data_IF_431377354833
#
_entry.id   IF_431377354833
#
_cell.length_a   1.000
_cell.length_b   1.000
_cell.length_c   1.000
_cell.angle_alpha   90.00
_cell.angle_beta   90.00
_cell.angle_gamma   90.00
#
_symmetry.space_group_name_H-M   'P 1'
#
loop_
_entity.id
_entity.type
_entity.pdbx_description
1 polymer ?
#
# COMPACT_ATOMS: atom_id res chain seq x y z
N UNK A 1 -52.04 -27.82 -11.58
CA UNK A 1 -52.88 -28.26 -10.37
C UNK A 1 -52.43 -30.14 -10.22
N UNK A 2 -52.35 -30.11 -8.98
CA UNK A 2 -52.53 -31.46 -8.28
C UNK A 2 -51.39 -32.55 -9.10
N UNK A 3 -50.89 -33.05 -7.61
CA UNK A 3 -51.04 -33.41 -6.29
C UNK A 3 -49.53 -34.14 -6.05
N UNK A 4 -49.00 -33.45 -4.61
CA UNK A 4 -48.49 -34.72 -3.69
C UNK A 4 -47.85 -35.17 -3.58
N UNK A 5 -46.65 -34.96 -2.90
CA UNK A 5 -45.38 -35.89 -2.26
C UNK A 5 -45.56 -35.97 -0.66
N UNK A 6 -46.17 -36.97 -0.08
CA UNK A 6 -45.85 -37.17 1.20
C UNK A 6 -44.62 -37.12 2.31
N UNK A 7 -44.62 -36.13 3.01
CA UNK A 7 -43.91 -36.58 4.11
C UNK A 7 -43.75 -37.94 4.86
N UNK A 8 -43.13 -38.94 5.15
CA UNK A 8 -42.67 -39.77 6.02
C UNK A 8 -41.55 -39.77 6.53
N UNK A 9 -41.92 -39.79 8.03
CA UNK A 9 -40.55 -39.16 9.12
C UNK A 9 -39.66 -40.43 9.31
N UNK A 10 -38.40 -40.28 9.80
CA UNK A 10 -37.67 -41.12 10.45
C UNK A 10 -37.52 -42.41 11.20
N UNK A 11 -36.38 -43.32 11.69
CA UNK A 11 -35.35 -42.63 12.10
C UNK A 11 -34.12 -43.81 12.29
N UNK A 12 -33.52 -43.51 12.76
CA UNK A 12 -32.10 -44.20 13.37
C UNK A 12 -31.11 -44.67 12.46
N UNK A 13 -29.90 -43.98 12.20
CA UNK A 13 -28.67 -44.40 11.90
C UNK A 13 -27.46 -43.98 12.35
N UNK A 14 -26.81 -44.65 12.77
CA UNK A 14 -25.57 -44.35 14.49
C UNK A 14 -24.88 -44.05 13.23
N UNK A 15 -24.19 -43.15 13.62
CA UNK A 15 -22.57 -42.61 12.80
C UNK A 15 -21.69 -41.70 13.95
N UNK A 16 -20.59 -42.80 14.26
CA UNK A 16 -19.82 -42.56 14.84
C UNK A 16 -19.10 -41.24 15.37
N UNK A 17 -19.37 -41.11 16.77
CA UNK A 17 -18.46 -39.24 17.10
C UNK A 17 -17.15 -39.44 16.94
N UNK A 18 -16.47 -38.60 16.33
CA UNK A 18 -14.44 -38.69 17.00
C UNK A 18 -14.98 -37.24 17.98
N UNK A 19 -13.72 -38.06 18.85
CA UNK A 19 -13.20 -37.59 20.02
C UNK A 19 -12.88 -36.06 19.81
N UNK A 20 -13.27 -34.98 20.35
CA UNK A 20 -13.08 -33.27 20.71
C UNK A 20 -11.84 -33.46 21.47
N UNK A 21 -10.58 -32.57 21.24
CA UNK A 21 -9.62 -32.58 22.23
C UNK A 21 -10.51 -31.52 23.15
N UNK A 22 -10.57 -31.49 24.33
CA UNK A 22 -10.71 -31.08 25.30
C UNK A 22 -9.57 -29.54 25.86
N UNK A 23 -9.89 -28.51 25.36
CA UNK A 23 -9.22 -27.15 25.60
C UNK A 23 -9.59 -26.59 26.90
N UNK A 24 -8.47 -27.13 28.18
CA UNK A 24 -9.23 -26.71 28.91
C UNK A 24 -9.74 -25.43 29.34
N UNK A 25 -10.48 -25.05 30.67
CA UNK A 25 -10.79 -24.08 30.71
C UNK A 25 -9.62 -23.16 31.61
N UNK A 26 -9.07 -21.90 31.57
CA UNK A 26 -8.30 -21.18 32.04
C UNK A 26 -9.23 -19.68 31.87
N UNK A 27 -9.95 -19.79 33.42
CA UNK A 27 -10.52 -18.40 33.69
C UNK A 27 -9.69 -17.20 33.24
N UNK A 28 -10.09 -16.22 33.21
CA UNK A 28 -9.52 -14.37 32.92
C UNK A 28 -8.78 -14.25 34.04
N UNK A 29 -8.01 -13.77 34.39
CA UNK A 29 -7.28 -12.63 35.44
C UNK A 29 -6.82 -11.28 34.65
N UNK A 30 -7.58 -10.45 34.65
CA UNK A 30 -6.40 -9.13 33.83
C UNK A 30 -5.66 -8.71 35.28
N UNK A 31 -4.67 -8.71 34.25
CA UNK A 31 -3.08 -8.52 34.88
C UNK A 31 -2.30 -7.50 33.45
N UNK A 32 -1.73 -6.28 33.95
CA UNK A 32 -1.41 -5.38 33.04
C UNK A 32 0.14 -5.91 32.95
N UNK A 33 0.64 -6.30 32.18
CA UNK A 33 1.96 -6.63 32.24
C UNK A 33 2.19 -6.32 30.82
N UNK A 34 3.07 -5.17 30.16
CA UNK A 34 3.44 -4.77 28.62
C UNK A 34 4.63 -5.52 28.91
N UNK A 35 4.12 -7.31 28.27
CA UNK A 35 5.51 -7.81 27.30
C UNK A 35 6.25 -6.78 26.59
N UNK A 36 7.55 -6.58 26.75
CA UNK A 36 8.58 -6.21 25.15
C UNK A 36 8.25 -6.57 24.49
N UNK A 37 7.38 -6.18 23.52
CA UNK A 37 7.37 -6.57 21.94
C UNK A 37 8.97 -6.99 21.43
N UNK A 38 9.23 -8.41 21.34
CA UNK A 38 10.52 -9.31 20.76
C UNK A 38 11.59 -8.26 20.28
N UNK A 39 11.21 -7.12 19.73
CA UNK A 39 11.75 -6.17 19.38
C UNK A 39 12.90 -5.49 19.95
N UNK A 40 11.95 -5.36 21.42
CA UNK A 40 13.58 -3.71 22.54
C UNK A 40 14.34 -5.19 23.11
N UNK A 41 14.70 -6.89 22.45
CA UNK A 41 15.63 -7.33 23.37
C UNK A 41 16.66 -7.54 22.40
N UNK A 42 16.54 -6.74 21.22
CA UNK A 42 18.09 -7.07 20.37
C UNK A 42 19.45 -6.75 20.86
N UNK A 43 19.66 -5.00 21.15
CA UNK A 43 19.91 -4.18 21.40
C UNK A 43 21.49 -3.76 22.75
N UNK A 44 21.43 -5.15 23.59
CA UNK A 44 22.77 -4.56 25.04
C UNK A 44 23.55 -5.58 24.57
N UNK A 45 24.04 -6.09 23.43
CA UNK A 45 25.35 -6.77 23.65
C UNK A 45 26.42 -6.38 22.64
N UNK A 46 26.78 -5.56 22.07
CA UNK A 46 27.55 -4.79 21.00
C UNK A 46 29.06 -3.63 21.24
N UNK A 47 28.84 -3.23 22.13
CA UNK A 47 29.79 -2.14 22.27
C UNK A 47 30.95 -2.05 21.74
N UNK A 48 31.66 -2.38 21.07
CA UNK A 48 32.87 -2.54 20.26
C UNK A 48 32.65 -2.71 18.94
N UNK A 49 31.44 -2.42 17.95
CA UNK A 49 31.43 -2.87 16.55
C UNK A 49 29.89 -1.60 15.99
N UNK A 50 30.56 -0.86 14.94
CA UNK A 50 29.62 0.61 14.81
C UNK A 50 28.18 -0.40 14.48
N UNK A 51 27.21 0.49 14.96
CA UNK A 51 25.92 0.22 14.74
C UNK A 51 25.67 0.22 13.06
N UNK A 52 25.34 -1.03 13.28
CA UNK A 52 24.61 -1.15 11.85
C UNK A 52 23.61 -0.81 11.02
N UNK A 53 24.12 -0.11 9.39
CA UNK A 53 23.52 0.75 8.55
C UNK A 53 21.68 0.26 8.70
N UNK A 54 21.46 -0.95 8.91
CA UNK A 54 20.11 -1.71 9.13
C UNK A 54 19.19 -1.63 10.86
N UNK A 55 20.41 -0.88 11.47
CA UNK A 55 19.47 -0.82 12.72
C UNK A 55 19.62 0.69 12.90
N UNK A 56 20.59 1.68 11.82
CA UNK A 56 20.10 2.70 12.37
C UNK A 56 18.92 3.55 11.43
N UNK A 57 18.73 2.93 10.21
CA UNK A 57 17.83 2.68 9.35
C UNK A 57 16.42 2.01 10.08
N UNK A 58 16.18 1.23 10.55
CA UNK A 58 14.78 1.03 11.91
C UNK A 58 14.87 1.86 12.49
N UNK A 59 15.76 2.74 13.38
CA UNK A 59 15.73 4.02 14.40
C UNK A 59 15.32 5.08 13.51
N UNK A 60 15.61 5.27 12.26
CA UNK A 60 14.96 6.37 11.40
C UNK A 60 13.86 6.34 11.33
N UNK A 61 13.08 4.72 10.92
CA UNK A 61 11.97 4.99 10.25
C UNK A 61 10.66 5.10 11.12
N UNK A 62 11.24 4.67 12.85
CA UNK A 62 10.54 4.50 13.88
C UNK A 62 10.65 6.40 14.46
N UNK A 63 11.62 7.15 14.00
CA UNK A 63 11.62 8.57 13.80
C UNK A 63 10.51 9.00 12.55
N UNK A 64 10.91 8.79 11.80
CA UNK A 64 9.57 8.98 10.45
C UNK A 64 8.03 9.14 10.88
N UNK A 65 7.55 7.53 11.40
CA UNK A 65 6.89 7.34 11.79
C UNK A 65 5.71 7.97 12.90
N UNK A 66 6.91 7.95 13.75
CA UNK A 66 6.52 9.06 14.90
C UNK A 66 6.02 10.60 14.79
N UNK A 67 7.46 11.13 14.08
CA UNK A 67 7.29 12.83 13.94
C UNK A 67 6.35 13.31 12.42
N UNK A 68 6.75 12.47 11.54
CA UNK A 68 6.68 13.25 10.16
C UNK A 68 4.98 12.45 9.60
N UNK A 69 4.16 11.59 9.85
CA UNK A 69 3.08 11.16 9.18
C UNK A 69 2.11 11.79 9.43
N UNK A 70 2.01 12.42 11.14
CA UNK A 70 0.80 13.01 11.15
C UNK A 70 0.65 14.70 10.59
N UNK A 71 2.11 14.59 10.28
CA UNK A 71 1.90 16.24 9.19
C UNK A 71 1.84 16.02 8.08
N UNK A 72 2.30 14.46 7.21
CA UNK A 72 2.33 14.34 5.83
C UNK A 72 0.74 14.33 5.88
N UNK A 73 0.03 13.54 6.54
CA UNK A 73 -1.40 13.01 6.19
C UNK A 73 -1.77 14.57 6.40
N UNK A 74 -1.88 15.65 7.20
CA UNK A 74 -2.32 16.87 7.36
C UNK A 74 -2.47 18.13 6.13
N UNK A 75 -1.18 17.47 5.52
CA UNK A 75 -0.64 18.14 4.52
C UNK A 75 -1.53 17.31 3.41
N UNK A 76 -1.48 16.44 3.25
CA UNK A 76 -2.50 16.07 1.82
C UNK A 76 -3.79 16.15 2.12
N UNK A 77 -4.19 16.35 3.37
CA UNK A 77 -5.78 16.58 3.71
C UNK A 77 -6.21 18.02 3.96
N UNK A 78 -5.27 18.78 3.67
CA UNK A 78 -5.29 20.33 3.38
C UNK A 78 -5.48 21.03 2.26
N UNK A 79 -4.55 20.59 1.67
CA UNK A 79 -4.11 21.11 0.05
C UNK A 79 -4.91 20.51 -1.13
N UNK A 80 -4.80 21.43 -1.83
CA UNK A 80 -5.81 21.28 -3.37
C UNK A 80 -4.10 20.68 -4.19
N UNK A 81 -4.57 19.92 -4.59
CA UNK A 81 -3.72 19.45 -5.52
C UNK A 81 -3.36 20.54 -7.18
N UNK A 82 -2.49 21.02 -7.30
CA UNK A 82 -2.80 21.95 -8.83
C UNK A 82 -2.01 21.07 -9.79
N UNK A 83 -2.13 20.71 -11.16
CA UNK A 83 -1.55 20.65 -11.97
C UNK A 83 -0.44 21.06 -12.44
N UNK A 84 0.57 20.74 -12.73
CA UNK A 84 2.42 21.15 -12.98
C UNK A 84 2.93 22.25 -11.71
N UNK A 85 2.69 22.03 -10.70
CA UNK A 85 3.71 23.06 -9.76
C UNK A 85 3.37 22.30 -8.20
N UNK A 86 4.74 21.92 -7.79
CA UNK A 86 4.68 21.66 -6.60
C UNK A 86 3.96 21.30 -5.27
N UNK A 87 3.17 20.98 -4.85
CA UNK A 87 2.62 21.21 -3.55
C UNK A 87 3.54 20.63 -2.46
N UNK A 88 3.22 21.76 -1.30
CA UNK A 88 3.96 21.06 -0.10
C UNK A 88 4.12 20.00 0.57
N UNK A 89 2.87 18.97 0.16
CA UNK A 89 3.61 17.47 0.24
C UNK A 89 4.60 16.86 -0.47
N UNK A 90 5.11 17.41 -1.89
CA UNK A 90 6.10 17.22 -2.42
C UNK A 90 7.27 17.74 -1.86
N UNK A 91 6.78 18.91 -1.44
CA UNK A 91 8.34 19.51 -0.96
C UNK A 91 8.90 18.77 0.56
N UNK A 92 7.74 18.35 1.19
CA UNK A 92 7.88 17.91 2.50
C UNK A 92 8.18 16.18 2.30
N UNK A 93 8.14 15.98 1.12
CA UNK A 93 8.64 14.07 1.04
C UNK A 93 10.16 14.26 0.12
N UNK A 94 10.30 15.38 -0.92
CA UNK A 94 11.75 15.81 -1.10
C UNK A 94 12.47 15.84 0.08
N UNK A 95 11.89 16.31 0.78
CA UNK A 95 13.27 16.92 1.76
C UNK A 95 13.62 15.78 2.39
N UNK A 96 12.63 14.86 2.76
CA UNK A 96 13.01 13.35 3.68
C UNK A 96 13.53 12.21 2.84
N UNK A 97 13.72 12.59 1.30
CA UNK A 97 14.29 11.97 0.58
C UNK A 97 15.63 12.42 0.30
N UNK A 98 16.02 13.20 0.64
CA UNK A 98 17.24 13.90 0.61
C UNK A 98 18.21 13.69 2.09
N UNK A 99 17.73 13.72 3.01
CA UNK A 99 17.80 13.07 4.67
C UNK A 99 18.40 11.16 4.30
N UNK A 100 17.49 10.90 4.21
CA UNK A 100 17.54 8.77 3.74
C UNK A 100 16.61 9.06 2.92
N UNK A 101 16.68 8.96 1.25
CA UNK A 101 15.85 7.89 0.44
C UNK A 101 15.43 7.09 0.84
N UNK A 102 16.06 5.68 1.47
CA UNK A 102 15.57 4.62 1.78
C UNK A 102 14.43 4.23 2.74
N UNK A 103 14.72 4.74 3.91
CA UNK A 103 13.62 5.15 4.90
C UNK A 103 12.65 6.05 4.54
N UNK A 104 13.17 7.10 3.78
CA UNK A 104 11.70 7.64 3.15
C UNK A 104 10.83 6.81 2.69
N UNK A 105 11.40 6.10 1.41
CA UNK A 105 10.66 5.22 0.36
C UNK A 105 9.50 3.83 1.26
N UNK A 106 10.31 3.83 2.31
CA UNK A 106 9.62 2.19 3.68
C UNK A 106 8.49 2.70 4.06
N UNK A 107 8.60 4.23 4.93
CA UNK A 107 7.67 4.93 5.40
C UNK A 107 7.19 5.71 4.64
N UNK A 108 6.90 5.83 3.21
CA UNK A 108 6.12 6.12 2.48
C UNK A 108 4.97 5.07 1.70
N UNK A 109 5.55 3.62 1.87
CA UNK A 109 4.92 2.52 1.65
C UNK A 109 4.24 1.92 2.74
N UNK A 110 4.63 2.07 3.90
CA UNK A 110 3.95 1.77 5.36
C UNK A 110 2.57 2.93 5.52
N UNK A 111 2.61 4.01 5.04
CA UNK A 111 1.57 4.65 5.40
C UNK A 111 0.66 4.42 3.85
N UNK A 112 1.20 3.87 2.73
CA UNK A 112 -0.09 3.79 1.58
C UNK A 112 -0.68 2.43 2.35
N UNK A 113 0.19 1.59 2.77
CA UNK A 113 -0.90 -0.06 3.27
C UNK A 113 -1.47 0.36 4.01
N UNK A 114 -0.87 0.89 5.60
CA UNK A 114 -1.71 1.48 6.76
C UNK A 114 -3.06 1.94 6.23
N UNK A 115 -3.14 2.79 5.58
CA UNK A 115 -4.19 3.92 4.66
C UNK A 115 -4.94 3.67 3.49
N UNK A 116 -4.85 2.28 3.15
CA UNK A 116 -5.26 1.79 2.09
C UNK A 116 -6.50 1.77 1.55
N UNK A 117 -7.66 1.94 2.70
CA UNK A 117 -9.18 2.40 2.61
C UNK A 117 -9.39 3.80 2.84
N UNK A 118 -8.55 4.49 2.51
CA UNK A 118 -8.49 6.00 2.93
C UNK A 118 -7.99 6.56 1.68
N UNK A 119 -9.10 6.78 0.67
CA UNK A 119 -9.42 7.19 -0.68
C UNK A 119 -8.63 8.67 -0.86
N UNK A 120 -9.06 9.40 -0.13
CA UNK A 120 -7.83 11.06 -0.26
C UNK A 120 -6.40 10.96 0.19
N UNK A 121 -6.69 10.02 1.14
CA UNK A 121 -4.58 9.45 1.00
C UNK A 121 -3.71 8.91 0.38
N UNK A 122 -4.58 7.82 -0.16
CA UNK A 122 -4.42 6.62 -1.09
C UNK A 122 -3.82 7.89 -2.34
N UNK A 123 -4.82 8.75 -3.21
CA UNK A 123 -4.99 9.57 -3.66
C UNK A 123 -3.43 10.66 -3.90
N UNK A 124 -3.36 11.06 -2.32
CA UNK A 124 -2.65 12.01 -2.22
C UNK A 124 -1.07 11.50 -2.11
N UNK A 125 -0.67 10.28 -2.12
CA UNK A 125 0.55 9.59 -1.66
C UNK A 125 0.47 9.15 -3.18
N UNK A 126 -0.41 8.96 -3.81
CA UNK A 126 0.25 8.65 -5.35
C UNK A 126 1.04 9.93 -6.13
N UNK A 127 -0.05 10.76 -6.15
CA UNK A 127 0.41 11.89 -6.68
C UNK A 127 1.61 12.65 -5.90
N UNK A 128 2.32 12.71 -4.65
CA UNK A 128 3.87 12.91 -4.37
C UNK A 128 4.38 12.10 -4.80
N UNK A 129 4.30 10.60 -4.91
CA UNK A 129 5.58 9.51 -5.43
C UNK A 129 5.50 9.60 -7.04
N UNK A 130 4.11 9.97 -7.39
CA UNK A 130 4.69 10.56 -9.16
C UNK A 130 5.25 11.77 -9.31
N UNK A 131 5.44 12.55 -8.90
CA UNK A 131 6.43 13.55 -8.75
C UNK A 131 7.68 13.57 -8.54
N UNK A 132 8.11 12.66 -8.34
CA UNK A 132 9.27 11.97 -7.57
C UNK A 132 10.17 11.47 -9.12
N UNK A 133 11.40 11.32 -9.35
CA UNK A 133 12.16 10.66 -10.22
C UNK A 133 11.95 9.39 -10.76
N UNK A 134 11.58 8.91 -11.54
CA UNK A 134 11.08 6.92 -11.42
C UNK A 134 12.45 6.56 -10.57
N UNK A 135 13.43 6.70 -10.94
CA UNK A 135 14.67 5.86 -10.25
C UNK A 135 15.00 6.10 -9.02
N UNK A 136 14.90 7.12 -8.13
CA UNK A 136 14.49 7.27 -6.73
C UNK A 136 13.16 6.89 -6.03
N UNK A 137 12.09 6.59 -6.77
CA UNK A 137 10.86 5.98 -6.24
C UNK A 137 11.06 4.48 -6.17
N UNK A 138 11.55 3.73 -7.21
CA UNK A 138 11.77 2.51 -7.35
C UNK A 138 12.28 1.51 -6.00
N UNK A 139 11.45 0.46 -6.10
CA UNK A 139 10.62 -0.21 -6.91
C UNK A 139 9.48 0.17 -6.08
N UNK A 140 9.10 1.16 -5.01
CA UNK A 140 7.83 1.41 -4.00
C UNK A 140 6.98 2.06 -4.48
N UNK A 141 7.02 3.21 -5.18
CA UNK A 141 6.42 4.24 -6.29
C UNK A 141 5.52 3.08 -7.08
N UNK A 142 6.63 2.79 -8.37
CA UNK A 142 6.22 1.58 -9.01
C UNK A 142 4.87 0.56 -8.52
N UNK A 143 5.46 -0.02 -7.45
CA UNK A 143 4.58 -0.86 -6.61
C UNK A 143 3.15 -0.56 -6.11
N UNK A 144 3.61 0.74 -5.49
CA UNK A 144 2.30 0.86 -5.09
C UNK A 144 1.11 1.73 -6.13
N UNK A 145 1.82 1.86 -7.36
CA UNK A 145 1.06 2.44 -8.60
C UNK A 145 0.53 1.15 -9.07
N UNK A 146 0.90 0.01 -9.32
CA UNK A 146 0.40 -1.62 -10.29
C UNK A 146 -1.08 -1.81 -8.88
N UNK A 147 -0.70 -1.51 -7.40
CA UNK A 147 -1.55 -2.02 -5.93
C UNK A 147 -2.82 -1.29 -6.64
N UNK A 148 -2.79 0.33 -6.52
CA UNK A 148 -3.66 1.12 -7.38
C UNK A 148 -4.24 0.78 -8.47
N UNK A 149 -3.98 0.25 -9.67
CA UNK A 149 -4.34 -0.24 -10.74
C UNK A 149 -6.12 -1.10 -10.59
N UNK A 150 -6.19 -2.00 -9.29
CA UNK A 150 -7.01 -2.97 -8.83
C UNK A 150 -7.74 -3.03 -8.02
N UNK A 151 -7.47 -1.39 -7.25
CA UNK A 151 -8.43 -0.65 -6.71
C UNK A 151 -9.96 -0.42 -6.88
N UNK A 152 -10.72 -0.94 -6.01
CA UNK A 152 -12.03 -0.79 -6.15
C UNK A 152 -12.41 0.75 -6.48
N UNK A 153 -11.93 1.63 -6.08
CA UNK A 153 -12.08 3.29 -6.18
C UNK A 153 -11.80 3.64 -7.63
N UNK A 154 -12.55 4.09 -8.51
CA UNK A 154 -12.03 4.29 -10.10
C UNK A 154 -10.96 5.60 -10.12
N UNK A 155 -11.50 6.49 -9.12
CA UNK A 155 -10.16 7.99 -8.88
C UNK A 155 -8.69 6.98 -8.41
N UNK A 156 -8.64 6.04 -7.58
CA UNK A 156 -7.88 5.54 -6.99
C UNK A 156 -6.31 4.67 -8.51
N UNK A 157 -7.64 4.22 -9.02
CA UNK A 157 -7.52 3.64 -10.29
C UNK A 157 -6.85 4.45 -11.27
N UNK A 158 -7.07 5.55 -11.58
CA UNK A 158 -6.91 6.70 -12.51
C UNK A 158 -5.27 7.21 -12.38
N UNK A 159 -5.20 7.52 -10.93
CA UNK A 159 -4.40 7.77 -9.86
C UNK A 159 -2.71 7.13 -10.34
N UNK A 160 -3.08 5.92 -10.65
CA UNK A 160 -2.34 4.75 -11.02
C UNK A 160 -1.91 4.53 -12.24
N UNK A 161 -2.83 5.07 -13.18
CA UNK A 161 -2.42 5.08 -14.52
C UNK A 161 -1.49 6.55 -14.58
N UNK A 162 -2.18 7.50 -13.83
CA UNK A 162 -1.38 9.24 -14.17
C UNK A 162 -0.62 9.12 -13.54
N UNK A 163 0.20 8.11 -12.35
CA UNK A 163 1.90 8.03 -11.82
C UNK A 163 2.61 7.35 -12.91
N UNK A 164 2.14 6.39 -14.01
CA UNK A 164 2.82 6.12 -15.09
C UNK A 164 2.47 6.45 -16.21
N UNK A 165 2.20 7.52 -16.53
CA UNK A 165 1.84 8.55 -17.17
C UNK A 165 2.98 9.78 -17.06
N UNK A 166 2.84 10.26 -15.78
CA UNK A 166 4.01 11.09 -15.58
C UNK A 166 5.36 10.80 -15.34
N UNK A 167 5.63 9.30 -15.28
CA UNK A 167 6.77 8.54 -15.41
C UNK A 167 7.62 8.80 -16.60
N UNK A 168 6.72 8.30 -17.28
CA UNK A 168 6.74 8.01 -18.66
C UNK A 168 8.14 7.20 -19.38
N UNK A 169 7.92 5.98 -18.47
CA UNK A 169 9.26 5.07 -18.88
C UNK A 169 8.71 4.46 -20.01
N UNK A 170 9.76 3.70 -20.31
CA UNK A 170 9.83 2.07 -21.03
C UNK A 170 8.62 1.00 -20.34
N UNK A 171 9.23 1.14 -18.73
CA UNK A 171 8.78 0.18 -17.72
C UNK A 171 7.78 0.56 -17.59
N UNK A 172 7.33 2.07 -17.60
CA UNK A 172 5.73 2.59 -17.12
C UNK A 172 4.64 1.89 -18.73
N UNK A 173 5.40 2.03 -19.82
CA UNK A 173 4.49 1.19 -20.76
C UNK A 173 4.58 -0.19 -20.69
N UNK A 174 5.47 -1.07 -20.38
CA UNK A 174 5.14 -2.41 -20.17
C UNK A 174 4.34 -2.64 -19.23
N UNK A 175 4.31 -2.13 -18.07
CA UNK A 175 3.39 -2.32 -17.05
C UNK A 175 1.67 -1.99 -17.55
N UNK A 176 1.21 -0.88 -18.01
CA UNK A 176 -0.02 0.05 -18.73
C UNK A 176 -0.51 -1.45 -19.90
N UNK A 177 0.39 -1.79 -20.71
CA UNK A 177 0.07 -2.77 -21.63
C UNK A 177 -0.38 -3.83 -21.01
N UNK A 178 -0.19 -4.56 -19.86
CA UNK A 178 -1.41 -5.37 -19.42
C UNK A 178 -1.85 -4.90 -18.56
N UNK A 179 -2.57 -4.22 -18.34
CA UNK A 179 -3.90 -3.12 -17.80
C UNK A 179 -4.82 -3.10 -18.07
N UNK A 180 -6.06 -3.89 -18.06
CA UNK A 180 -7.70 -3.77 -18.16
C UNK A 180 -8.35 -2.83 -17.38
N UNK A 181 -9.47 -1.73 -17.98
CA UNK A 181 -10.00 -1.44 -17.25
C UNK A 181 -11.63 -1.91 -17.36
N UNK A 182 -11.91 -1.33 -16.59
CA UNK A 182 -13.99 -1.98 -16.97
C UNK A 182 -14.74 -0.68 -17.52
N UNK A 183 -14.33 -0.10 -16.55
CA UNK A 183 -14.93 1.50 -17.52
C UNK A 183 -14.50 2.05 -18.23
N UNK A 184 -15.15 2.22 -19.98
CA UNK A 184 -14.93 2.23 -20.92
C UNK A 184 -13.98 3.62 -20.82
N UNK A 185 -14.44 4.77 -20.65
CA UNK A 185 -13.67 6.25 -20.07
C UNK A 185 -12.43 5.89 -19.94
N UNK A 186 -11.61 5.29 -19.31
CA UNK A 186 -10.87 4.72 -18.23
C UNK A 186 -10.08 3.68 -19.39
N UNK A 187 -10.40 2.98 -19.95
CA UNK A 187 -10.24 2.38 -20.81
C UNK A 187 -9.44 2.94 -22.41
N UNK A 188 -10.30 3.88 -22.66
CA UNK A 188 -10.17 4.82 -23.63
C UNK A 188 -8.87 5.64 -23.09
N UNK A 189 -8.73 5.95 -21.62
CA UNK A 189 -7.60 7.23 -21.37
C UNK A 189 -6.38 6.64 -20.83
N UNK A 190 -6.41 4.90 -20.58
CA UNK A 190 -5.01 4.15 -20.70
C UNK A 190 -5.07 3.98 -22.10
N UNK A 191 -5.84 3.75 -22.70
CA UNK A 191 -5.30 3.56 -24.42
C UNK A 191 -4.08 4.94 -24.86
N UNK A 192 -5.03 5.71 -24.58
CA UNK A 192 -4.62 7.63 -25.23
C UNK A 192 -2.88 7.42 -24.71
N UNK A 193 -2.88 6.99 -22.86
CA UNK A 193 -1.53 7.26 -22.56
C UNK A 193 -0.24 5.87 -23.25
N UNK A 194 -0.98 4.88 -23.46
CA UNK A 194 0.02 3.70 -24.11
C UNK A 194 0.41 4.15 -25.36
N UNK A 195 -0.70 4.39 -26.47
CA UNK A 195 -0.28 5.02 -27.68
C UNK A 195 1.11 6.63 -27.54
N UNK A 196 0.50 7.76 -26.89
CA UNK A 196 1.84 8.67 -26.62
C UNK A 196 2.69 8.04 -25.83
N UNK A 197 3.19 6.93 -25.47
CA UNK A 197 4.21 6.81 -24.64
C UNK A 197 4.98 6.07 -25.85
N UNK A 198 3.42 4.77 -26.46
CA UNK A 198 4.40 4.31 -28.09
C UNK A 198 5.18 4.97 -28.60
N UNK A 199 4.39 5.86 -29.53
CA UNK A 199 4.84 7.33 -29.85
C UNK A 199 6.31 7.65 -29.64
N UNK A 200 6.30 8.21 -28.39
CA UNK A 200 8.02 8.64 -28.03
C UNK A 200 8.71 7.56 -27.99
N UNK A 201 8.87 6.41 -27.43
CA UNK A 201 9.62 5.65 -27.70
C UNK A 201 9.86 4.56 -29.13
N UNK A 202 8.94 5.39 -30.01
CA UNK A 202 9.15 4.64 -31.77
C UNK A 202 8.93 3.49 -31.68
N UNK A 203 8.06 2.51 -30.37
CA UNK A 203 7.57 1.45 -30.65
C UNK A 203 5.65 1.15 -30.62
N UNK A 204 5.62 -0.10 -31.33
CA UNK A 204 4.04 0.03 -31.26
C UNK A 204 3.52 -1.41 -30.61
#
# INVERSE_FOLDING_TARGET
MSEKYKLTTQDTGKVKEEPVPSYGQTTLQAGTTHEPVLEDLIDLSDSSRGVSENTLNRRRLRQFKENCTKELLRIICEQDFEYGFDSPADLFVRELMEQNEAVTKEWLNAIYIEQFSDIRVVIGLLQVVSHLQYPEIYPQGPTMAVAALSHANSEVRECGIRAFENWGTIESLNILRNVKCTESWMQEYLSQVIKDLEKEFGVR
#
